data_IF_529507230372
#
_entry.id   IF_529507230372
#
_cell.length_a   1.000
_cell.length_b   1.000
_cell.length_c   1.000
_cell.angle_alpha   90.00
_cell.angle_beta   90.00
_cell.angle_gamma   90.00
#
_symmetry.space_group_name_H-M   'P 1'
#
loop_
_entity.id
_entity.type
_entity.pdbx_description
1 polymer ?
#
# COMPACT_ATOMS: atom_id res chain seq x y z
N UNK A 1 -9.50 -40.17 -0.49
CA UNK A 1 -8.62 -38.76 -0.35
C UNK A 1 -9.62 -38.00 -1.53
N UNK A 2 -10.11 -36.89 -0.59
CA UNK A 2 -11.11 -36.25 -1.00
C UNK A 2 -10.80 -34.81 -2.29
N UNK A 3 -11.11 -35.37 -3.40
CA UNK A 3 -11.28 -34.20 -4.78
C UNK A 3 -11.93 -33.06 -4.02
N UNK A 4 -10.91 -31.59 -3.92
CA UNK A 4 -11.34 -30.46 -4.14
C UNK A 4 -11.82 -30.43 -4.52
N UNK A 5 -13.55 -29.82 -5.50
CA UNK A 5 -14.63 -29.77 -6.55
C UNK A 5 -14.16 -28.04 -6.96
N UNK A 6 -13.32 -28.75 -8.13
CA UNK A 6 -12.71 -27.60 -8.50
C UNK A 6 -13.65 -26.33 -9.27
N UNK A 7 -14.58 -27.08 -9.09
CA UNK A 7 -15.99 -26.34 -10.11
C UNK A 7 -15.98 -24.80 -8.81
N UNK A 8 -15.78 -25.07 -7.82
CA UNK A 8 -16.12 -23.95 -6.72
C UNK A 8 -14.88 -22.89 -6.74
N UNK A 9 -14.07 -23.08 -7.61
CA UNK A 9 -13.17 -22.07 -8.09
C UNK A 9 -13.68 -21.12 -8.98
N UNK A 10 -14.34 -21.54 -10.39
CA UNK A 10 -15.16 -20.97 -11.27
C UNK A 10 -16.01 -19.80 -10.68
N UNK A 11 -16.51 -19.88 -9.26
CA UNK A 11 -17.46 -19.36 -8.30
C UNK A 11 -16.75 -17.81 -7.95
N UNK A 12 -15.59 -17.85 -8.05
CA UNK A 12 -14.52 -16.92 -7.46
C UNK A 12 -14.43 -15.69 -8.29
N UNK A 13 -13.90 -15.73 -8.89
CA UNK A 13 -13.95 -15.36 -10.08
C UNK A 13 -14.65 -13.99 -10.69
N UNK A 14 -14.87 -12.96 -9.80
CA UNK A 14 -15.62 -12.31 -10.09
C UNK A 14 -15.11 -11.16 -11.60
N UNK A 15 -15.23 -11.16 -12.63
CA UNK A 15 -15.27 -10.48 -13.82
C UNK A 15 -16.23 -8.98 -13.27
N UNK A 16 -15.00 -7.97 -12.97
CA UNK A 16 -15.79 -6.64 -13.01
C UNK A 16 -16.27 -6.17 -13.96
N UNK A 17 -15.97 -6.87 -15.19
CA UNK A 17 -17.00 -5.98 -16.27
C UNK A 17 -18.37 -6.30 -16.74
N UNK A 18 -19.11 -7.18 -15.93
CA UNK A 18 -20.76 -7.63 -15.16
C UNK A 18 -21.15 -7.48 -14.02
N UNK A 19 -22.54 -7.62 -14.28
CA UNK A 19 -23.08 -7.24 -12.94
C UNK A 19 -23.00 -6.20 -12.19
N UNK A 20 -23.95 -5.78 -10.53
CA UNK A 20 -23.65 -4.59 -10.18
C UNK A 20 -22.37 -3.87 -9.98
N UNK A 21 -22.25 -2.96 -10.91
CA UNK A 21 -20.76 -2.08 -10.70
C UNK A 21 -20.73 -1.57 -8.94
N UNK A 22 -21.33 -0.90 -8.18
CA UNK A 22 -21.52 -0.90 -6.97
C UNK A 22 -20.96 -1.89 -6.05
N UNK A 23 -21.76 -3.00 -6.29
CA UNK A 23 -20.97 -4.63 -5.03
C UNK A 23 -20.00 -5.10 -6.09
N UNK A 24 -19.70 -4.99 -6.88
CA UNK A 24 -18.47 -5.66 -7.87
C UNK A 24 -17.17 -5.04 -6.93
N UNK A 25 -17.31 -3.12 -7.16
CA UNK A 25 -16.33 -3.00 -6.52
C UNK A 25 -16.04 -2.72 -4.80
N UNK A 26 -16.79 -2.99 -4.10
CA UNK A 26 -17.18 -3.25 -2.79
C UNK A 26 -16.72 -4.12 -2.28
N UNK A 27 -17.20 -5.15 -3.06
CA UNK A 27 -17.03 -7.07 -2.51
C UNK A 27 -15.56 -7.19 -3.15
N UNK A 28 -15.13 -6.67 -3.68
CA UNK A 28 -13.53 -6.81 -4.21
C UNK A 28 -12.40 -5.76 -3.76
N UNK A 29 -12.89 -4.55 -2.92
CA UNK A 29 -12.25 -3.65 -1.80
C UNK A 29 -12.11 -4.53 -0.97
N UNK A 30 -12.99 -5.36 -0.42
CA UNK A 30 -13.00 -6.00 1.19
C UNK A 30 -11.60 -7.08 1.24
N UNK A 31 -11.91 -7.67 0.73
CA UNK A 31 -10.42 -8.78 0.65
C UNK A 31 -9.27 -8.20 0.78
N UNK A 32 -8.93 -6.82 -0.42
CA UNK A 32 -8.00 -5.98 0.00
C UNK A 32 -7.60 -5.09 1.29
N UNK A 33 -8.99 -4.71 1.77
CA UNK A 33 -9.03 -4.20 3.34
C UNK A 33 -8.03 -5.04 3.77
N UNK A 34 -8.76 -6.54 3.91
CA UNK A 34 -8.39 -7.63 4.96
C UNK A 34 -6.79 -7.84 4.94
N UNK A 35 -6.11 -7.95 3.54
CA UNK A 35 -4.70 -7.97 3.54
C UNK A 35 -4.02 -6.54 4.02
N UNK A 36 -4.53 -5.56 3.84
CA UNK A 36 -3.69 -4.68 4.54
C UNK A 36 -4.09 -4.49 5.98
N UNK A 37 -5.20 -4.96 6.67
CA UNK A 37 -5.06 -5.12 7.70
C UNK A 37 -4.61 -6.40 8.76
N UNK A 38 -4.03 -7.44 8.08
CA UNK A 38 -3.19 -8.56 8.37
C UNK A 38 -2.41 -7.95 8.43
N UNK A 39 -1.18 -6.95 6.92
CA UNK A 39 -0.47 -7.20 7.20
C UNK A 39 0.06 -6.28 8.19
N UNK A 40 -0.30 -4.92 8.65
CA UNK A 40 -0.36 -4.06 9.60
C UNK A 40 -0.55 -4.62 11.10
N UNK A 41 -1.24 -5.92 11.45
CA UNK A 41 -1.06 -6.77 12.49
C UNK A 41 -0.02 -7.43 12.91
N UNK A 42 0.39 -8.37 11.81
CA UNK A 42 1.87 -8.94 12.03
C UNK A 42 3.13 -7.85 12.01
N UNK A 43 3.16 -7.14 11.34
CA UNK A 43 4.09 -5.66 11.76
C UNK A 43 4.19 -5.08 12.97
N UNK A 44 3.03 -4.86 13.60
CA UNK A 44 2.50 -4.88 15.29
C UNK A 44 2.96 -5.62 15.65
N UNK A 45 2.66 -7.09 15.72
CA UNK A 45 3.21 -7.88 16.85
C UNK A 45 4.96 -8.48 16.73
N UNK A 46 5.57 -8.17 15.62
CA UNK A 46 7.10 -8.43 15.38
C UNK A 46 7.49 -7.29 16.40
N UNK A 47 7.27 -6.14 16.56
CA UNK A 47 7.74 -4.96 16.88
C UNK A 47 7.26 -5.35 18.87
N UNK A 48 6.20 -5.88 18.90
CA UNK A 48 6.16 -6.49 20.23
C UNK A 48 6.82 -7.70 20.69
N UNK A 49 6.80 -8.50 19.67
CA UNK A 49 8.10 -9.55 20.65
C UNK A 49 9.59 -9.51 20.51
N UNK A 50 10.06 -8.33 19.43
CA UNK A 50 10.74 -7.99 19.55
C UNK A 50 11.26 -6.66 21.06
N UNK A 51 10.28 -6.08 21.13
CA UNK A 51 10.39 -4.91 22.27
C UNK A 51 10.46 -5.47 23.72
N UNK A 52 9.74 -6.71 23.93
CA UNK A 52 9.09 -7.45 25.15
C UNK A 52 10.41 -8.38 25.34
N UNK A 53 11.31 -9.04 24.55
CA UNK A 53 11.78 -10.13 24.69
C UNK A 53 13.46 -9.07 24.33
N UNK A 54 13.66 -8.76 24.05
CA UNK A 54 15.14 -8.02 23.66
C UNK A 54 15.17 -6.28 23.88
N UNK A 55 14.51 -5.64 24.54
CA UNK A 55 14.28 -4.33 24.94
C UNK A 55 14.19 -3.11 24.01
N UNK A 56 14.73 -2.04 24.24
CA UNK A 56 14.83 -1.03 23.51
C UNK A 56 15.63 -0.87 22.41
N UNK A 57 16.95 -1.32 23.01
CA UNK A 57 17.64 -1.20 21.88
C UNK A 57 17.19 -1.81 20.45
N UNK A 58 16.97 -3.08 20.98
CA UNK A 58 16.54 -3.89 19.96
C UNK A 58 15.54 -3.49 18.77
N UNK A 59 14.35 -2.93 18.99
CA UNK A 59 12.83 -2.11 18.60
C UNK A 59 13.78 -0.71 18.03
N UNK A 60 14.66 -0.16 18.56
CA UNK A 60 15.07 0.91 18.01
C UNK A 60 15.90 0.70 16.69
N UNK A 61 16.89 -0.45 16.62
CA UNK A 61 17.71 -0.95 15.57
C UNK A 61 16.71 -1.77 14.61
N UNK A 62 14.73 -1.56 14.71
CA UNK A 62 14.44 -2.41 13.82
C UNK A 62 13.86 -1.09 13.11
N UNK A 63 13.44 0.11 14.13
CA UNK A 63 13.00 1.23 13.92
C UNK A 63 13.74 2.26 13.13
N UNK A 64 15.42 1.88 13.09
CA UNK A 64 16.02 2.78 12.44
C UNK A 64 16.08 2.21 10.97
N UNK A 65 16.13 1.11 10.68
CA UNK A 65 15.55 0.68 9.39
C UNK A 65 14.07 0.90 8.52
N UNK A 66 13.20 1.15 9.31
CA UNK A 66 11.82 0.93 9.21
C UNK A 66 11.61 1.74 8.00
N UNK A 67 12.56 3.26 7.95
CA UNK A 67 11.76 4.00 6.90
C UNK A 67 12.68 3.41 5.38
N UNK A 68 13.47 2.87 5.61
CA UNK A 68 13.94 2.34 4.17
C UNK A 68 13.24 1.62 3.59
N UNK A 69 13.40 0.24 4.92
CA UNK A 69 12.46 -0.77 4.18
C UNK A 69 10.48 -0.46 3.97
N UNK A 70 10.10 0.89 4.46
CA UNK A 70 8.59 1.66 4.02
C UNK A 70 8.74 1.84 2.66
N UNK A 71 9.69 2.52 2.72
CA UNK A 71 9.98 3.28 0.94
C UNK A 71 10.00 2.22 -0.06
N UNK A 72 10.79 0.62 0.43
CA UNK A 72 10.79 0.19 -0.66
C UNK A 72 9.57 -0.80 -1.02
N UNK A 73 8.83 -1.43 0.07
CA UNK A 73 7.29 -1.67 0.01
C UNK A 73 6.52 -0.53 -0.56
N UNK A 74 6.72 0.41 -0.05
CA UNK A 74 5.79 1.47 -1.04
C UNK A 74 6.23 1.86 -2.47
N UNK A 75 7.32 1.73 -2.57
CA UNK A 75 7.79 1.61 -4.37
C UNK A 75 6.82 0.17 -5.16
N UNK A 76 7.28 -0.85 -4.16
CA UNK A 76 6.78 -1.81 -5.28
C UNK A 76 5.38 -2.17 -5.42
N UNK A 77 4.69 -1.71 -4.19
CA UNK A 77 2.95 -1.37 -4.15
C UNK A 77 2.77 -1.09 -5.23
N UNK A 78 3.35 0.31 -6.07
CA UNK A 78 2.90 1.43 -6.64
C UNK A 78 3.39 0.51 -8.11
N UNK A 79 4.92 -0.43 -8.22
CA UNK A 79 5.20 -1.49 -9.58
C UNK A 79 4.39 -2.22 -9.74
N UNK A 80 3.47 -2.88 -8.23
CA UNK A 80 2.01 -3.62 -8.64
C UNK A 80 0.90 -3.27 -9.29
N UNK A 81 0.80 -2.10 -9.07
CA UNK A 81 -0.05 -0.86 -9.73
C UNK A 81 0.28 -1.29 -11.41
N UNK A 82 1.55 -1.11 -11.82
CA UNK A 82 1.45 -1.15 -13.43
C UNK A 82 1.27 -2.44 -13.71
N UNK A 83 1.38 -3.40 -13.11
CA UNK A 83 1.28 -5.31 -12.80
C UNK A 83 -0.25 -5.70 -13.11
N UNK A 84 -1.19 -4.70 -12.37
CA UNK A 84 -2.69 -4.64 -12.34
C UNK A 84 -3.25 -4.27 -13.64
N UNK A 85 -2.82 -2.82 -13.88
CA UNK A 85 -3.63 -2.07 -15.18
C UNK A 85 -3.35 -2.66 -15.95
N UNK A 86 -2.22 -3.74 -16.78
CA UNK A 86 -2.10 -3.77 -17.82
C UNK A 86 -2.71 -5.35 -18.08
N UNK A 87 -2.92 -6.08 -17.03
CA UNK A 87 -3.05 -7.27 -17.08
C UNK A 87 -4.73 -7.15 -16.97
N UNK A 88 -5.05 -6.43 -16.01
CA UNK A 88 -6.74 -6.10 -15.95
C UNK A 88 -7.10 -5.80 -17.54
N UNK A 89 -6.11 -4.90 -18.33
CA UNK A 89 -6.86 -4.54 -19.24
C UNK A 89 -6.57 -5.97 -20.98
N UNK A 90 -5.48 -6.81 -21.12
CA UNK A 90 -5.44 -7.48 -21.22
C UNK A 90 -6.99 -9.09 -20.97
N UNK A 91 -6.81 -8.76 -19.84
CA UNK A 91 -8.06 -9.69 -19.07
C UNK A 91 -9.10 -8.98 -19.81
N UNK A 92 -9.50 -8.17 -20.01
CA UNK A 92 -10.88 -7.35 -20.18
C UNK A 92 -11.14 -7.26 -21.55
N UNK A 93 -10.11 -7.02 -22.62
CA UNK A 93 -9.78 -7.40 -23.80
C UNK A 93 -10.02 -8.81 -24.33
N UNK A 94 -9.81 -9.81 -23.60
CA UNK A 94 -10.08 -11.34 -23.42
C UNK A 94 -8.37 -11.45 -24.77
N UNK A 95 -7.24 -10.86 -24.92
CA UNK A 95 -5.70 -11.00 -24.92
C UNK A 95 -5.48 -12.01 -24.58
N UNK A 96 -5.20 -12.81 -23.85
CA UNK A 96 -5.15 -13.60 -23.62
C UNK A 96 -3.36 -14.37 -23.68
N UNK A 97 -3.30 -14.21 -25.04
CA UNK A 97 -1.34 -14.16 -25.43
C UNK A 97 -0.79 -13.49 -24.75
N UNK A 98 -1.07 -12.22 -24.79
CA UNK A 98 -0.80 -10.96 -24.65
C UNK A 98 -0.66 -10.84 -22.86
N UNK A 99 -1.92 -11.48 -22.31
CA UNK A 99 -1.60 -11.28 -20.85
C UNK A 99 -0.73 -12.88 -20.35
N UNK A 100 -0.74 -13.91 -21.07
CA UNK A 100 0.43 -14.97 -20.78
C UNK A 100 1.59 -14.32 -20.80
N UNK A 101 2.12 -13.58 -22.03
CA UNK A 101 3.39 -13.06 -22.26
C UNK A 101 3.63 -11.93 -20.89
N UNK A 102 2.77 -11.36 -20.15
CA UNK A 102 2.90 -10.43 -19.47
C UNK A 102 2.79 -10.87 -18.02
N UNK A 103 2.25 -12.17 -17.73
CA UNK A 103 2.45 -13.13 -16.53
C UNK A 103 4.06 -13.71 -16.71
N UNK A 104 4.53 -13.74 -17.56
CA UNK A 104 5.92 -14.41 -17.60
C UNK A 104 6.81 -13.03 -17.62
N UNK A 105 6.41 -11.82 -18.29
CA UNK A 105 7.42 -10.74 -17.74
C UNK A 105 7.43 -10.67 -16.54
N UNK A 106 5.97 -10.51 -15.76
CA UNK A 106 5.81 -10.16 -14.56
C UNK A 106 6.78 -11.30 -13.73
N UNK A 107 6.51 -12.30 -13.85
CA UNK A 107 7.22 -13.06 -12.55
C UNK A 107 9.14 -13.09 -12.59
N UNK A 108 9.59 -12.93 -13.88
CA UNK A 108 10.65 -12.81 -14.04
C UNK A 108 11.69 -11.30 -13.94
N UNK A 109 10.42 -9.86 -13.90
CA UNK A 109 10.94 -9.30 -13.13
C UNK A 109 10.57 -9.52 -11.81
N UNK A 110 9.51 -9.88 -11.44
CA UNK A 110 9.71 -10.12 -9.82
C UNK A 110 10.92 -10.57 -9.24
N UNK A 111 11.24 -11.84 -9.67
CA UNK A 111 13.16 -12.58 -9.85
C UNK A 111 13.81 -11.60 -9.84
N UNK A 112 13.81 -10.92 -10.96
CA UNK A 112 15.20 -10.09 -11.22
C UNK A 112 15.56 -9.09 -10.17
N UNK A 113 14.49 -8.05 -10.35
CA UNK A 113 13.94 -7.34 -9.57
C UNK A 113 14.39 -7.45 -8.00
N UNK A 114 13.87 -8.07 -7.71
CA UNK A 114 13.77 -8.80 -6.59
C UNK A 114 15.68 -9.22 -5.83
N UNK A 115 16.34 -9.95 -6.60
CA UNK A 115 17.60 -9.97 -6.58
C UNK A 115 18.42 -8.57 -6.92
N UNK A 116 18.02 -7.87 -7.69
CA UNK A 116 18.95 -6.92 -7.90
C UNK A 116 18.68 -5.93 -6.32
N UNK A 117 17.73 -5.91 -5.76
CA UNK A 117 17.28 -5.17 -4.50
C UNK A 117 18.02 -5.91 -2.99
N UNK A 118 18.04 -7.47 -2.96
CA UNK A 118 18.46 -8.09 -2.44
C UNK A 118 20.10 -7.73 -2.45
N UNK A 119 20.87 -7.44 -3.72
CA UNK A 119 22.25 -7.70 -3.41
C UNK A 119 22.27 -6.14 -3.06
N UNK A 120 21.86 -4.94 -3.90
CA UNK A 120 21.95 -3.67 -3.43
C UNK A 120 21.71 -3.72 -1.91
N UNK A 121 21.04 -3.94 -1.40
CA UNK A 121 20.57 -3.18 -0.25
C UNK A 121 21.42 -4.47 1.02
N UNK A 122 21.92 -5.22 0.79
CA UNK A 122 22.78 -6.38 1.48
C UNK A 122 23.83 -5.46 1.41
N UNK A 123 24.66 -5.02 0.15
CA UNK A 123 25.88 -4.01 0.10
C UNK A 123 26.11 -3.06 1.04
N UNK A 124 24.67 -2.16 0.49
CA UNK A 124 24.79 -0.88 0.93
C UNK A 124 23.73 -0.85 1.95
N UNK A 125 23.20 -1.65 2.90
CA UNK A 125 23.03 -1.46 4.03
C UNK A 125 24.00 -0.31 5.39
N UNK A 126 25.14 -0.78 5.20
CA UNK A 126 25.27 0.45 6.31
C UNK A 126 25.66 1.80 5.83
N UNK A 127 25.78 2.05 4.51
CA UNK A 127 25.80 3.53 3.97
C UNK A 127 24.47 4.11 4.48
N UNK A 128 23.54 3.47 3.82
CA UNK A 128 22.06 3.77 3.77
C UNK A 128 21.54 4.04 5.28
N UNK A 129 22.48 3.22 6.04
CA UNK A 129 22.01 3.45 7.90
C UNK A 129 22.69 4.18 8.43
N UNK A 130 23.82 4.94 7.76
CA UNK A 130 24.75 6.04 7.83
C UNK A 130 24.25 7.32 7.47
N UNK A 131 23.70 7.26 6.18
CA UNK A 131 22.65 8.73 5.62
C UNK A 131 21.94 9.24 6.47
N UNK A 132 21.07 7.65 7.28
CA UNK A 132 20.01 8.25 8.14
C UNK A 132 20.50 8.89 9.77
N UNK A 133 21.89 8.89 9.86
CA UNK A 133 22.46 9.21 11.06
C UNK A 133 22.25 8.13 12.79
N UNK A 134 21.91 6.86 11.66
CA UNK A 134 21.88 5.71 12.89
C UNK A 134 22.76 5.87 14.16
N UNK A 135 22.12 6.01 15.21
CA UNK A 135 23.11 6.21 16.54
C UNK A 135 24.45 5.03 16.62
N UNK A 136 25.68 4.98 16.89
CA UNK A 136 26.53 3.84 17.15
C UNK A 136 25.89 2.67 17.52
N UNK A 137 25.30 2.92 18.79
CA UNK A 137 24.79 1.99 20.00
C UNK A 137 24.01 0.87 19.12
N UNK A 138 23.26 1.32 18.38
CA UNK A 138 22.47 -0.03 17.29
C UNK A 138 22.80 0.04 16.29
N UNK A 139 23.32 0.32 15.33
CA UNK A 139 24.24 0.20 14.37
C UNK A 139 24.51 -1.12 14.13
N UNK A 140 25.49 -2.16 14.70
CA UNK A 140 25.30 -3.03 14.15
C UNK A 140 24.40 -3.93 14.24
N UNK A 141 23.21 -3.84 15.18
CA UNK A 141 21.78 -4.51 15.12
C UNK A 141 20.89 -4.36 13.79
N UNK A 142 21.21 -2.48 13.71
CA UNK A 142 20.27 -2.29 12.31
C UNK A 142 20.65 -2.99 10.87
N UNK A 143 22.41 -2.78 10.83
CA UNK A 143 23.26 -3.57 9.92
C UNK A 143 22.69 -4.85 9.97
N UNK A 144 22.95 -5.82 10.53
CA UNK A 144 22.25 -7.31 10.70
C UNK A 144 20.85 -7.18 9.66
N UNK A 145 19.49 -6.46 11.25
CA UNK A 145 18.34 -6.71 10.53
C UNK A 145 18.28 -6.42 8.81
N UNK A 146 18.83 -5.20 8.44
CA UNK A 146 18.59 -4.94 7.48
C UNK A 146 18.99 -5.60 6.23
N UNK A 147 20.53 -5.75 6.33
CA UNK A 147 20.61 -7.13 5.17
C UNK A 147 20.13 -8.42 5.42
N UNK A 148 19.38 -8.91 6.43
CA UNK A 148 18.67 -10.45 6.18
C UNK A 148 17.44 -9.47 6.22
N UNK A 149 16.79 -8.64 6.12
CA UNK A 149 15.44 -8.40 5.76
C UNK A 149 15.52 -8.06 4.35
N UNK A 150 16.83 -7.55 3.47
CA UNK A 150 17.42 -7.40 2.24
C UNK A 150 16.91 -8.66 1.11
N UNK A 151 17.16 -9.81 2.18
CA UNK A 151 17.11 -10.84 1.23
C UNK A 151 15.70 -11.74 0.85
N UNK A 152 14.75 -10.79 2.01
CA UNK A 152 13.43 -11.10 1.91
C UNK A 152 12.52 -10.28 0.31
N UNK A 153 13.30 -9.84 -0.26
CA UNK A 153 13.32 -8.80 -2.04
C UNK A 153 12.45 -9.55 -2.59
N UNK A 154 13.23 -10.69 -2.72
CA UNK A 154 13.22 -11.18 -3.66
C UNK A 154 11.55 -12.01 -3.30
N UNK A 155 11.08 -12.22 -2.43
CA UNK A 155 9.60 -12.65 -2.26
C UNK A 155 8.92 -11.05 -1.88
N UNK A 156 9.24 -10.67 -1.69
CA UNK A 156 8.46 -9.68 -1.45
C UNK A 156 8.09 -8.70 -2.72
N UNK A 157 8.92 -8.86 -3.19
CA UNK A 157 8.66 -7.99 -4.70
C UNK A 157 7.64 -8.79 -5.74
N UNK A 158 7.95 -10.49 -5.62
CA UNK A 158 7.47 -11.48 -6.72
C UNK A 158 6.33 -11.17 -6.07
N UNK A 159 5.83 -11.36 -4.45
CA UNK A 159 4.49 -11.34 -4.36
C UNK A 159 3.77 -10.22 -4.31
N UNK A 160 4.12 -9.24 -4.43
CA UNK A 160 3.78 -7.73 -5.07
C UNK A 160 3.37 -8.09 -6.46
N UNK A 161 4.00 -7.75 -7.03
CA UNK A 161 3.58 -8.20 -8.90
C UNK A 161 2.63 -9.33 -8.79
N UNK A 162 2.75 -10.68 -8.03
CA UNK A 162 2.08 -11.34 -8.44
C UNK A 162 1.03 -11.19 -8.16
N UNK A 163 0.48 -10.80 -6.63
CA UNK A 163 -0.44 -10.42 -6.34
C UNK A 163 -1.57 -9.36 -7.23
N UNK A 164 -0.79 -8.09 -7.77
CA UNK A 164 -1.65 -7.16 -8.69
C UNK A 164 -1.94 -8.24 -9.74
N UNK A 165 -1.42 -9.36 -10.65
CA UNK A 165 -1.59 -10.32 -11.54
C UNK A 165 -3.28 -10.41 -11.04
N UNK A 166 -2.95 -11.41 -9.96
CA UNK A 166 -4.34 -12.00 -9.51
C UNK A 166 -6.00 -10.62 -9.37
N UNK A 167 -5.21 -9.49 -8.63
CA UNK A 167 -6.15 -8.39 -8.23
C UNK A 167 -6.79 -8.23 -10.48
N UNK A 168 -6.25 -8.33 -10.77
CA UNK A 168 -6.20 -7.85 -12.30
C UNK A 168 -7.42 -8.97 -13.13
N UNK A 169 -7.16 -10.09 -12.83
CA UNK A 169 -8.05 -11.11 -13.15
C UNK A 169 -9.50 -11.15 -12.43
N UNK A 170 -9.94 -10.08 -11.08
CA UNK A 170 -10.79 -10.50 -10.56
C UNK A 170 -10.39 -11.31 -9.26
N UNK A 171 -9.58 -11.79 -8.74
CA UNK A 171 -9.74 -12.56 -7.41
C UNK A 171 -8.69 -11.76 -6.65
N UNK A 172 -9.28 -11.15 -5.95
CA UNK A 172 -8.63 -10.25 -4.40
C UNK A 172 -8.48 -11.33 -3.53
N UNK A 173 -9.66 -12.54 -3.29
CA UNK A 173 -9.37 -13.14 -2.24
C UNK A 173 -8.31 -14.30 -2.17
N UNK A 174 -7.65 -14.76 -3.41
CA UNK A 174 -6.33 -15.20 -3.21
C UNK A 174 -5.32 -14.93 -2.94
N UNK A 175 -4.96 -13.81 -3.01
CA UNK A 175 -3.64 -12.46 -2.47
C UNK A 175 -4.23 -12.25 -1.18
N UNK A 176 -5.24 -12.36 -0.65
CA UNK A 176 -6.05 -12.56 1.17
C UNK A 176 -5.39 -13.55 1.77
N UNK A 177 -5.56 -14.59 1.03
CA UNK A 177 -5.56 -16.06 2.06
C UNK A 177 -3.81 -16.20 2.04
N UNK A 178 -3.08 -15.93 0.89
CA UNK A 178 -1.74 -16.33 1.18
C UNK A 178 -1.31 -15.31 2.21
N UNK A 179 -1.52 -13.95 1.97
CA UNK A 179 -1.21 -13.28 3.23
C UNK A 179 -1.86 -13.27 4.53
N UNK A 180 -2.62 -13.94 4.79
CA UNK A 180 -2.95 -14.06 6.15
C UNK A 180 -2.40 -15.72 6.79
N UNK A 181 -1.61 -16.35 5.68
CA UNK A 181 -1.38 -17.54 6.18
C UNK A 181 0.21 -17.13 6.27
N UNK A 182 1.09 -16.37 5.52
CA UNK A 182 2.01 -15.55 5.67
C UNK A 182 2.17 -15.16 7.12
N UNK A 183 1.11 -14.26 7.29
CA UNK A 183 1.40 -13.94 8.94
C UNK A 183 0.96 -14.76 10.09
N UNK A 184 0.31 -15.73 9.82
CA UNK A 184 0.19 -16.97 11.10
C UNK A 184 1.44 -17.41 11.36
N UNK A 185 2.39 -17.63 9.52
CA UNK A 185 3.82 -18.28 9.65
C UNK A 185 4.31 -17.53 10.24
N UNK A 186 4.61 -15.83 10.18
CA UNK A 186 5.35 -15.34 10.42
C UNK A 186 5.38 -14.70 12.13
N UNK A 187 4.42 -15.28 13.05
CA UNK A 187 3.75 -15.00 14.07
C UNK A 187 4.26 -16.13 14.67
N UNK A 188 4.69 -17.10 14.42
CA UNK A 188 4.69 -18.50 14.52
C UNK A 188 6.59 -18.88 14.50
N UNK A 189 6.80 -18.28 13.35
CA UNK A 189 8.59 -18.29 13.08
C UNK A 189 9.08 -17.11 14.24
N UNK A 190 8.43 -16.13 14.62
CA UNK A 190 9.13 -15.08 15.69
C UNK A 190 9.13 -15.80 16.70
N UNK A 191 8.25 -16.32 17.36
CA UNK A 191 7.81 -16.88 18.57
C UNK A 191 8.72 -17.62 18.88
N UNK A 192 9.42 -18.41 17.46
CA UNK A 192 10.71 -19.65 17.35
C UNK A 192 12.06 -19.26 17.39
N UNK A 193 12.42 -18.00 16.64
CA UNK A 193 13.35 -17.33 16.72
C UNK A 193 13.89 -16.77 17.59
N UNK A 194 12.55 -16.16 17.97
CA UNK A 194 12.96 -14.64 19.25
C UNK A 194 12.50 -15.86 20.73
N UNK A 195 11.46 -16.39 20.90
CA UNK A 195 11.77 -16.88 22.19
C UNK A 195 12.44 -18.29 22.50
N UNK A 196 12.02 -19.26 21.71
CA UNK A 196 13.05 -21.06 21.87
C UNK A 196 14.76 -20.37 21.33
N UNK A 197 14.73 -19.85 20.28
CA UNK A 197 16.60 -19.76 19.83
C UNK A 197 16.96 -18.56 20.45
N UNK A 198 16.43 -17.32 20.75
CA UNK A 198 17.38 -16.13 21.05
C UNK A 198 17.99 -15.35 20.22
N UNK A 199 17.38 -15.46 18.86
CA UNK A 199 18.23 -14.87 17.74
C UNK A 199 18.19 -13.36 17.89
N UNK A 200 17.65 -12.70 18.62
CA UNK A 200 17.49 -11.03 18.72
C UNK A 200 16.74 -10.42 17.35
N UNK A 201 17.36 -9.19 16.60
CA UNK A 201 16.46 -8.95 15.59
C UNK A 201 16.92 -9.88 14.24
N UNK A 202 17.91 -10.15 14.40
CA UNK A 202 17.88 -11.49 13.22
C UNK A 202 16.82 -12.13 12.81
N UNK A 203 16.46 -12.59 13.85
CA UNK A 203 15.11 -13.76 14.18
C UNK A 203 13.83 -13.09 13.82
N UNK A 204 13.78 -11.81 14.49
CA UNK A 204 12.48 -11.49 13.49
C UNK A 204 12.78 -10.76 11.26
N UNK A 205 14.16 -10.70 11.04
CA UNK A 205 13.97 -10.38 9.89
C UNK A 205 14.23 -12.18 8.78
N UNK A 206 14.47 -12.88 9.65
CA UNK A 206 14.47 -13.94 9.28
C UNK A 206 12.56 -14.80 9.06
N UNK A 207 12.05 -14.84 10.39
CA UNK A 207 10.34 -14.58 10.02
C UNK A 207 9.86 -14.05 8.95
N UNK A 208 10.23 -13.27 8.81
CA UNK A 208 9.21 -12.39 7.78
C UNK A 208 10.18 -12.97 6.22
N UNK A 209 11.69 -13.07 6.21
CA UNK A 209 11.76 -13.52 5.19
C UNK A 209 11.02 -15.13 4.85
N UNK A 210 11.06 -16.31 5.81
CA UNK A 210 10.56 -17.46 5.72
C UNK A 210 8.70 -17.36 5.28
N UNK A 211 8.33 -16.44 5.61
CA UNK A 211 6.48 -16.22 5.73
C UNK A 211 6.44 -15.41 4.25
N UNK A 212 7.25 -14.45 4.40
CA UNK A 212 6.69 -13.83 2.62
C UNK A 212 7.18 -14.98 1.28
N UNK A 213 8.48 -15.79 1.90
CA UNK A 213 8.89 -17.02 0.89
C UNK A 213 7.57 -17.96 0.37
N UNK A 214 6.78 -18.20 2.10
CA UNK A 214 5.50 -18.92 1.25
C UNK A 214 4.34 -18.55 0.63
N UNK A 215 4.21 -16.92 1.17
CA UNK A 215 3.07 -16.18 0.32
C UNK A 215 3.69 -16.33 -0.85
N UNK A 216 4.85 -15.71 -1.24
CA UNK A 216 5.37 -15.41 -2.94
C UNK A 216 4.89 -16.97 -3.12
N UNK A 217 5.17 -18.01 -2.95
CA UNK A 217 5.60 -19.79 -3.01
C UNK A 217 4.26 -20.28 -3.87
N UNK A 218 3.76 -19.39 -2.47
CA UNK A 218 2.23 -19.85 -2.66
C UNK A 218 0.97 -19.31 -4.31
N UNK A 219 1.38 -17.84 -4.16
CA UNK A 219 0.82 -17.42 -5.14
C UNK A 219 1.47 -17.73 -6.54
N UNK A 220 2.60 -18.49 -6.80
CA UNK A 220 3.25 -18.94 -7.90
C UNK A 220 2.73 -20.19 -8.07
N UNK A 221 2.78 -21.13 -6.93
CA UNK A 221 1.91 -22.46 -7.49
C UNK A 221 0.45 -21.89 -7.87
N UNK A 222 -0.38 -20.84 -7.24
CA UNK A 222 -1.60 -21.30 -7.56
C UNK A 222 -1.69 -20.37 -9.09
N UNK A 223 -0.66 -19.36 -9.87
CA UNK A 223 -0.60 -18.89 -10.94
C UNK A 223 -0.45 -20.16 -12.04
N UNK A 224 0.82 -21.43 -11.33
CA UNK A 224 1.38 -21.77 -12.25
C UNK A 224 -0.10 -23.33 -12.49
N UNK A 225 -1.03 -23.40 -11.55
CA UNK A 225 -2.25 -24.08 -11.59
C UNK A 225 -3.29 -24.02 -12.15
N UNK A 226 -3.72 -22.68 -12.48
CA UNK A 226 -4.32 -22.29 -13.13
C UNK A 226 -4.87 -23.08 -14.58
N UNK A 227 -5.83 -23.56 -15.36
CA UNK A 227 -6.09 -24.32 -15.89
C UNK A 227 -6.28 -23.14 -17.69
N UNK A 228 -6.38 -22.01 -17.24
CA UNK A 228 -6.50 -21.21 -18.17
C UNK A 228 -5.25 -20.67 -19.26
N UNK A 229 -5.62 -20.07 -20.42
CA UNK A 229 -4.25 -20.37 -21.79
C UNK A 229 -3.13 -19.38 -21.24
N UNK A 230 -3.46 -18.48 -20.16
CA UNK A 230 -2.93 -17.25 -19.56
C UNK A 230 -1.79 -18.12 -18.28
N UNK A 231 -2.19 -18.97 -17.82
CA UNK A 231 -0.96 -19.64 -16.62
C UNK A 231 0.27 -19.44 -16.88
N UNK A 232 0.57 -19.14 -15.66
CA UNK A 232 2.23 -18.83 -15.33
C UNK A 232 3.21 -20.10 -15.63
N UNK A 233 3.95 -20.07 -16.49
CA UNK A 233 4.85 -21.21 -17.05
C UNK A 233 6.05 -21.47 -17.01
N UNK A 234 6.70 -20.25 -16.12
CA UNK A 234 8.36 -19.96 -15.78
C UNK A 234 9.09 -19.83 -17.15
N UNK A 235 8.03 -19.45 -18.33
CA UNK A 235 9.14 -19.70 -19.82
C UNK A 235 9.54 -17.83 -19.79
N UNK A 236 10.82 -18.32 -19.73
CA UNK A 236 12.02 -16.66 -20.38
C UNK A 236 12.07 -16.57 -21.87
N UNK A 237 11.27 -16.88 -21.98
CA UNK A 237 11.47 -17.24 -23.97
C UNK A 237 10.25 -16.26 -24.41
N UNK A 238 9.31 -15.93 -23.75
CA UNK A 238 7.80 -15.36 -23.75
C UNK A 238 7.91 -14.56 -23.28
N UNK A 239 9.10 -13.64 -22.49
CA UNK A 239 9.06 -12.58 -21.83
C UNK A 239 8.88 -11.67 -22.94
N UNK A 240 8.51 -10.60 -22.85
CA UNK A 240 8.38 -8.71 -23.95
C UNK A 240 8.53 -8.26 -22.98
N UNK A 241 9.83 -7.60 -24.19
CA UNK A 241 10.30 -6.30 -23.62
C UNK A 241 9.16 -4.98 -23.21
N UNK A 242 8.55 -5.22 -24.67
CA UNK A 242 7.11 -3.86 -24.50
C UNK A 242 6.18 -4.34 -23.34
N UNK A 243 5.94 -5.32 -23.07
CA UNK A 243 5.35 -5.93 -21.76
C UNK A 243 6.03 -5.29 -20.34
N UNK A 244 7.19 -5.87 -20.24
CA UNK A 244 7.84 -4.58 -19.21
C UNK A 244 8.08 -3.20 -19.09
N UNK A 245 8.39 -2.73 -20.27
CA UNK A 245 8.34 -1.21 -20.31
C UNK A 245 7.06 -0.23 -20.22
N UNK A 246 6.00 -1.07 -20.40
CA UNK A 246 4.53 -0.57 -20.25
C UNK A 246 4.01 -1.09 -18.79
N UNK A 247 4.40 -2.12 -18.22
CA UNK A 247 4.54 -2.15 -16.46
C UNK A 247 5.27 -0.92 -15.76
N UNK A 248 6.93 -0.18 -16.25
CA UNK A 248 7.07 0.22 -16.06
C UNK A 248 6.32 1.91 -15.73
N UNK A 249 6.32 2.32 -17.24
CA UNK A 249 5.29 3.52 -17.19
C UNK A 249 4.62 4.10 -16.12
N UNK A 250 3.92 2.61 -15.63
CA UNK A 250 2.69 2.82 -14.71
C UNK A 250 3.49 2.28 -13.13
N UNK A 251 4.33 1.57 -13.71
CA UNK A 251 4.64 1.26 -11.86
C UNK A 251 5.68 2.27 -11.13
N UNK A 252 6.50 2.48 -12.43
CA UNK A 252 7.72 3.65 -11.89
C UNK A 252 7.12 4.75 -11.11
N UNK A 253 6.18 6.14 -11.48
CA UNK A 253 5.29 6.69 -11.51
C UNK A 253 4.46 6.87 -9.89
N UNK A 254 3.84 5.70 -9.74
CA UNK A 254 3.32 5.47 -8.84
C UNK A 254 4.39 4.49 -7.42
N UNK A 255 5.64 3.89 -7.61
CA UNK A 255 5.91 3.44 -6.91
C UNK A 255 7.11 5.42 -6.24
N UNK A 256 7.53 6.24 -7.22
CA UNK A 256 7.68 7.11 -6.79
C UNK A 256 7.03 7.75 -6.01
N UNK A 257 5.72 8.14 -6.37
CA UNK A 257 4.54 9.02 -5.36
C UNK A 257 4.80 7.99 -4.27
N UNK A 258 4.34 6.92 -3.63
CA UNK A 258 4.68 6.70 -2.55
C UNK A 258 5.89 6.92 -1.51
N UNK A 259 7.14 6.48 -2.13
CA UNK A 259 8.36 7.32 -1.69
C UNK A 259 8.21 8.57 -1.13
N UNK A 260 7.87 9.87 -2.28
CA UNK A 260 7.46 10.86 -1.90
C UNK A 260 6.37 11.33 -1.01
N UNK A 261 5.08 10.46 -0.63
CA UNK A 261 4.28 10.52 0.15
C UNK A 261 5.15 10.05 2.08
N UNK A 262 6.05 9.46 1.66
CA UNK A 262 6.78 9.11 2.82
C UNK A 262 7.76 10.00 3.05
N UNK A 263 8.80 10.90 1.94
CA UNK A 263 9.28 11.44 2.44
C UNK A 263 8.92 13.07 3.33
N UNK A 264 7.79 13.40 2.27
CA UNK A 264 6.44 14.10 3.20
C UNK A 264 6.37 13.93 4.73
N UNK A 265 6.15 13.06 5.27
CA UNK A 265 5.65 12.82 6.00
C UNK A 265 6.45 12.92 7.27
N UNK A 266 7.94 12.63 6.96
CA UNK A 266 9.18 12.56 7.86
C UNK A 266 9.15 14.30 7.74
N UNK A 267 8.89 14.68 7.18
CA UNK A 267 9.15 16.51 6.88
C UNK A 267 8.09 16.95 7.99
N UNK A 268 7.17 16.46 7.97
CA UNK A 268 5.49 16.80 9.07
C UNK A 268 6.43 16.36 10.36
N UNK A 269 6.77 15.14 10.66
CA UNK A 269 6.84 14.46 11.57
C UNK A 269 8.21 15.05 12.56
N UNK A 270 9.09 15.55 11.38
CA UNK A 270 10.43 16.39 12.31
C UNK A 270 9.65 17.96 13.08
N UNK A 271 8.57 18.21 12.59
CA UNK A 271 7.61 19.42 13.08
C UNK A 271 6.79 18.97 14.29
N UNK A 272 6.45 17.78 14.13
CA UNK A 272 5.87 17.78 15.38
C UNK A 272 6.54 17.27 16.49
N UNK A 273 8.09 16.72 16.34
CA UNK A 273 8.95 16.67 17.43
C UNK A 273 9.12 17.97 17.79
N UNK A 274 9.28 19.17 17.47
CA UNK A 274 9.58 20.56 17.50
C UNK A 274 8.56 20.86 18.64
N UNK A 275 7.30 20.44 18.71
CA UNK A 275 6.12 20.46 19.91
C UNK A 275 6.23 19.41 21.01
N UNK A 276 7.08 19.07 21.31
CA UNK A 276 7.24 18.35 22.68
C UNK A 276 6.60 17.11 22.57
N UNK A 277 7.06 16.22 23.97
CA UNK A 277 6.53 15.21 23.84
C UNK A 277 4.74 14.53 23.56
N UNK A 278 4.11 15.55 24.40
CA UNK A 278 2.67 15.68 24.57
C UNK A 278 2.28 15.63 23.21
N UNK A 279 2.61 16.41 22.13
CA UNK A 279 2.43 16.29 20.70
C UNK A 279 2.95 15.19 19.52
N UNK A 280 4.13 14.92 19.74
CA UNK A 280 4.84 13.29 19.68
C UNK A 280 3.64 12.35 19.87
N UNK A 281 2.87 12.00 20.96
CA UNK A 281 2.16 10.95 21.82
C UNK A 281 1.23 11.01 21.30
N UNK A 282 0.50 12.56 21.29
CA UNK A 282 -0.96 12.78 19.93
C UNK A 282 -1.15 12.48 19.22
N UNK A 283 -0.22 12.89 18.29
CA UNK A 283 0.20 12.21 17.04
C UNK A 283 0.30 10.84 16.72
N UNK A 284 0.97 10.56 17.35
CA UNK A 284 1.67 8.91 17.49
C UNK A 284 0.01 8.04 17.67
N UNK A 285 -1.05 8.42 18.57
CA UNK A 285 -2.03 7.64 18.69
C UNK A 285 -3.01 8.35 17.54
N UNK A 286 -2.79 9.46 16.78
CA UNK A 286 -3.88 10.14 15.76
C UNK A 286 -3.49 8.80 14.40
N UNK A 287 -2.17 8.89 14.18
CA UNK A 287 -1.37 8.24 13.46
C UNK A 287 -2.47 6.28 13.47
N UNK A 288 -2.75 6.03 14.83
CA UNK A 288 -2.74 4.67 14.86
C UNK A 288 -4.21 4.50 14.51
N UNK A 289 -5.25 5.68 15.02
CA UNK A 289 -6.78 5.99 14.87
C UNK A 289 -7.45 6.00 12.83
N UNK A 290 -6.39 7.01 12.62
CA UNK A 290 -6.58 7.47 10.87
C UNK A 290 -6.13 6.15 10.12
N UNK A 291 -5.46 4.74 10.70
CA UNK A 291 -5.64 3.71 9.90
C UNK A 291 -7.10 3.39 9.60
N UNK A 292 -7.79 3.39 10.42
CA UNK A 292 -9.43 3.04 9.97
C UNK A 292 -10.06 3.79 9.12
N UNK A 293 -9.48 4.62 8.70
CA UNK A 293 -10.13 5.43 7.92
C UNK A 293 -9.22 5.29 6.27
N UNK A 294 -7.79 5.61 6.44
CA UNK A 294 -7.18 5.55 5.27
C UNK A 294 -6.96 3.74 4.69
N UNK A 295 -7.11 3.05 5.45
CA UNK A 295 -6.68 1.41 4.96
C UNK A 295 -7.90 1.26 3.76
N UNK A 296 -9.35 1.66 4.45
CA UNK A 296 -10.66 1.47 3.43
C UNK A 296 -10.69 2.30 2.03
N UNK A 297 -10.36 3.37 2.35
CA UNK A 297 -9.90 4.61 0.67
C UNK A 297 -8.61 3.86 0.63
N UNK A 298 -7.78 3.45 0.19
CA UNK A 298 -6.39 2.73 -0.20
C UNK A 298 -7.11 1.38 -1.18
N UNK A 299 -8.25 0.36 -0.58
CA UNK A 299 -8.54 -0.47 -0.75
C UNK A 299 -9.51 -0.15 -1.56
N UNK A 300 -9.78 0.74 -1.87
CA UNK A 300 -11.43 0.93 -2.95
C UNK A 300 -10.39 2.00 -3.94
N UNK A 301 -9.23 2.38 -3.83
CA UNK A 301 -8.43 2.90 -5.10
C UNK A 301 -7.78 1.79 -5.92
N UNK A 302 -7.58 0.55 -4.74
CA UNK A 302 -7.02 -0.44 -5.76
C UNK A 302 -8.25 -1.26 -6.20
N UNK A 303 -9.49 -1.35 -5.93
CA UNK A 303 -10.19 -2.04 -6.48
C UNK A 303 -10.42 -1.09 -7.55
N UNK A 304 -10.31 0.20 -7.94
CA UNK A 304 -11.24 0.95 -8.94
C UNK A 304 -9.94 0.70 -10.12
N UNK A 305 -8.83 0.63 -9.46
CA UNK A 305 -7.59 0.70 -10.46
C UNK A 305 -7.84 -0.54 -11.47
N UNK A 306 -8.48 -1.76 -10.92
CA UNK A 306 -8.64 -2.81 -11.44
C UNK A 306 -10.19 -3.08 -12.12
N UNK A 307 -10.98 -2.16 -11.72
CA UNK A 307 -12.67 -2.13 -12.33
C UNK A 307 -12.28 -1.38 -13.32
N UNK A 308 -11.51 -0.11 -13.53
CA UNK A 308 -10.84 0.49 -14.86
C UNK A 308 -10.29 -0.26 -15.55
N UNK A 309 -9.53 -0.90 -15.47
CA UNK A 309 -8.68 -1.64 -16.31
C UNK A 309 -9.50 -2.62 -16.86
N UNK A 310 -10.03 -3.62 -16.21
CA UNK A 310 -10.79 -4.56 -17.09
C UNK A 310 -11.93 -3.88 -18.30
N UNK A 311 -12.39 -2.83 -17.83
CA UNK A 311 -13.90 -2.28 -18.83
C UNK A 311 -13.43 -1.85 -19.19
N UNK A 312 -12.05 -0.74 -19.16
CA UNK A 312 -11.12 -0.46 -20.35
C UNK A 312 -10.70 -1.33 -21.38
N UNK A 313 -10.11 -2.29 -20.88
CA UNK A 313 -9.99 -3.42 -22.06
C UNK A 313 -11.20 -3.86 -22.79
N UNK A 314 -12.32 -4.46 -22.29
CA UNK A 314 -13.79 -4.61 -22.71
C UNK A 314 -14.06 -3.46 -23.68
N UNK A 315 -13.96 -2.41 -23.21
CA UNK A 315 -14.70 -1.24 -24.35
C UNK A 315 -15.83 -0.45 -23.38
N UNK A 316 -15.96 -1.00 -22.31
CA UNK A 316 -17.58 -1.01 -21.15
C UNK A 316 -17.09 0.71 -21.04
N UNK A 317 -17.40 1.49 -21.72
CA UNK A 317 -17.28 3.04 -21.11
C UNK A 317 -18.54 3.82 -20.39
N UNK A 318 -19.61 2.91 -20.69
CA UNK A 318 -20.51 3.28 -19.57
C UNK A 318 -20.73 2.70 -18.11
N UNK A 319 -20.18 1.76 -17.91
CA UNK A 319 -19.53 1.24 -16.79
C UNK A 319 -18.42 1.81 -15.66
N UNK A 320 -17.66 2.13 -16.30
CA UNK A 320 -16.47 3.13 -16.09
C UNK A 320 -17.50 4.55 -15.42
N UNK A 321 -18.05 5.35 -16.24
CA UNK A 321 -18.91 6.24 -15.82
C UNK A 321 -19.46 6.12 -14.65
N UNK A 322 -20.03 5.21 -14.46
CA UNK A 322 -20.97 4.59 -13.16
C UNK A 322 -19.85 4.02 -12.17
N UNK A 323 -19.16 3.30 -12.33
CA UNK A 323 -17.91 3.16 -11.22
C UNK A 323 -17.33 4.37 -10.79
N UNK A 324 -17.26 5.13 -11.38
CA UNK A 324 -16.09 6.44 -11.26
C UNK A 324 -17.35 7.31 -10.20
N UNK A 325 -18.64 7.41 -10.76
CA UNK A 325 -19.31 7.98 -9.67
C UNK A 325 -19.85 7.79 -8.49
N UNK A 326 -19.60 6.41 -8.58
CA UNK A 326 -20.00 5.28 -7.39
C UNK A 326 -18.78 5.48 -6.24
N UNK A 327 -17.46 5.50 -7.16
CA UNK A 327 -16.22 5.55 -5.47
C UNK A 327 -15.91 6.70 -5.42
N UNK A 328 -16.52 7.90 -6.17
CA UNK A 328 -16.04 9.17 -5.90
C UNK A 328 -17.01 9.59 -4.96
N UNK A 329 -18.80 9.74 -5.36
CA UNK A 329 -20.20 10.22 -4.32
C UNK A 329 -19.79 9.28 -2.90
N UNK A 330 -20.10 8.21 -3.49
CA UNK A 330 -20.33 7.35 -2.99
C UNK A 330 -19.44 6.70 -1.66
N UNK A 331 -18.17 6.23 -2.57
CA UNK A 331 -17.13 6.54 -1.26
C UNK A 331 -16.36 8.21 -0.71
N UNK A 332 -17.02 9.19 -0.87
CA UNK A 332 -16.87 10.13 -0.20
C UNK A 332 -17.93 10.60 1.20
N UNK A 333 -19.17 9.63 0.27
CA UNK A 333 -20.25 9.96 1.67
C UNK A 333 -20.04 9.10 3.01
N UNK A 334 -19.54 7.87 1.98
CA UNK A 334 -19.27 6.55 3.42
C UNK A 334 -18.44 7.21 3.94
N UNK A 335 -16.94 7.63 3.87
CA UNK A 335 -15.38 7.99 4.70
C UNK A 335 -16.01 9.36 5.22
N UNK A 336 -17.08 10.11 5.19
CA UNK A 336 -17.64 11.51 5.79
C UNK A 336 -18.05 10.68 7.05
N UNK A 337 -19.10 10.06 6.46
CA UNK A 337 -20.10 9.48 7.31
C UNK A 337 -19.72 8.86 8.72
N UNK A 338 -18.29 7.75 8.37
CA UNK A 338 -17.28 6.84 8.89
C UNK A 338 -16.49 8.46 10.03
N UNK A 339 -15.90 9.01 9.43
CA UNK A 339 -14.92 10.24 10.26
C UNK A 339 -16.08 10.85 11.15
N UNK A 340 -17.01 10.97 10.88
CA UNK A 340 -18.26 11.30 12.15
C UNK A 340 -18.38 10.57 12.91
N UNK A 341 -19.00 9.55 12.50
CA UNK A 341 -19.14 8.82 13.91
C UNK A 341 -18.10 8.17 14.65
N UNK A 342 -16.80 8.22 14.21
CA UNK A 342 -15.24 8.16 14.57
C UNK A 342 -15.35 9.43 15.36
N UNK A 343 -15.23 10.43 15.10
CA UNK A 343 -15.33 11.79 15.74
C UNK A 343 -16.29 11.38 17.24
N UNK A 344 -17.06 11.10 17.03
CA UNK A 344 -18.82 10.89 18.73
C UNK A 344 -18.17 9.88 19.37
N UNK A 345 -17.63 8.79 18.70
CA UNK A 345 -16.84 7.90 19.35
C UNK A 345 -15.38 7.94 20.01
N UNK A 346 -14.91 9.02 19.63
CA UNK A 346 -13.31 9.00 19.61
C UNK A 346 -12.95 9.16 21.60
N UNK A 347 -13.77 9.92 22.23
CA UNK A 347 -13.32 9.91 23.20
C UNK A 347 -13.53 8.60 24.57
N UNK A 348 -14.19 7.54 23.54
CA UNK A 348 -14.31 6.33 24.40
C UNK A 348 -13.08 5.44 23.72
N UNK A 349 -12.55 5.73 22.67
CA UNK A 349 -11.62 5.18 21.94
C UNK A 349 -10.64 5.49 22.20
N UNK A 350 -10.22 6.93 22.78
CA UNK A 350 -8.67 7.10 23.18
C UNK A 350 -8.20 6.67 24.90
N UNK A 351 -9.62 6.58 25.83
CA UNK A 351 -9.21 5.63 26.58
C UNK A 351 -8.60 4.07 26.68
N UNK A 352 -8.64 3.57 25.79
CA UNK A 352 -7.95 2.55 25.25
C UNK A 352 -6.10 2.59 24.50
N UNK A 353 -6.47 3.83 24.60
CA UNK A 353 -4.93 3.79 23.73
C UNK A 353 -4.09 4.91 24.52
N UNK A 354 -4.77 5.51 25.98
CA UNK A 354 -3.47 6.47 26.92
C UNK A 354 -4.60 6.60 28.05
N UNK A 355 -3.84 7.14 28.78
CA UNK A 355 -3.98 7.08 30.13
C UNK A 355 -3.95 8.83 30.54
N UNK A 356 -3.30 9.14 29.83
CA UNK A 356 -2.67 10.80 29.48
C UNK A 356 -3.91 11.54 29.16
N UNK A 357 -4.61 12.59 30.00
CA UNK A 357 -5.65 13.03 29.53
C UNK A 357 -5.37 14.50 28.81
N UNK A 358 -4.26 14.84 28.97
CA UNK A 358 -3.27 15.76 28.00
C UNK A 358 -3.38 15.37 26.79
N UNK A 359 -2.57 14.47 26.21
CA UNK A 359 -2.57 13.26 24.91
C UNK A 359 -4.40 12.79 24.19
N UNK A 360 -4.59 12.49 25.06
CA UNK A 360 -6.43 12.24 24.21
C UNK A 360 -6.69 13.84 24.35
N UNK A 361 -7.04 14.73 25.16
CA UNK A 361 -7.45 15.81 24.69
C UNK A 361 -6.92 16.28 23.18
N UNK A 362 -5.22 16.48 23.12
CA UNK A 362 -5.20 16.86 21.95
C UNK A 362 -5.14 16.17 20.31
N UNK A 363 -5.25 14.72 20.86
CA UNK A 363 -5.45 14.17 19.62
C UNK A 363 -6.64 14.39 19.47
N UNK A 364 -8.06 14.50 20.11
CA UNK A 364 -9.32 14.93 19.91
C UNK A 364 -9.67 16.24 18.75
N UNK A 365 -8.34 17.03 19.37
CA UNK A 365 -8.21 18.08 18.62
C UNK A 365 -7.81 17.91 16.92
N UNK A 366 -6.98 17.13 16.96
CA UNK A 366 -6.27 16.71 15.79
C UNK A 366 -6.81 15.92 14.76
N UNK A 367 -7.80 15.03 15.48
CA UNK A 367 -9.10 14.51 14.67
C UNK A 367 -10.10 15.65 14.38
N UNK A 368 -10.40 16.30 15.11
CA UNK A 368 -11.70 17.03 14.65
C UNK A 368 -11.17 18.17 13.61
N UNK A 369 -9.64 18.14 13.45
CA UNK A 369 -9.18 19.10 12.48
C UNK A 369 -9.68 18.38 11.06
N UNK A 370 -8.53 17.24 11.21
CA UNK A 370 -8.20 16.52 9.96
C UNK A 370 -9.80 15.53 9.18
N UNK A 371 -10.44 15.05 10.39
CA UNK A 371 -11.27 13.46 9.92
C UNK A 371 -12.79 14.53 8.83
N UNK A 372 -13.47 15.40 8.86
CA UNK A 372 -14.26 16.59 8.51
C UNK A 372 -13.89 15.85 7.03
N UNK A 373 -12.92 16.55 7.09
CA UNK A 373 -12.02 16.98 5.57
C UNK A 373 -11.70 15.58 4.97
N UNK A 374 -11.90 14.55 5.24
CA UNK A 374 -11.26 13.17 5.23
C UNK A 374 -11.52 12.61 3.63
N UNK A 375 -13.14 13.11 3.27
CA UNK A 375 -13.54 12.68 2.09
C UNK A 375 -12.89 13.34 1.14
N UNK A 376 -11.71 14.53 1.35
CA UNK A 376 -11.02 15.00 -0.22
C UNK A 376 -10.09 14.24 -0.45
N UNK A 377 -8.78 13.56 0.63
CA UNK A 377 -8.77 12.23 0.00
C UNK A 377 -9.06 10.90 -0.79
N UNK A 378 -10.35 10.74 -0.27
CA UNK A 378 -11.33 9.99 -0.99
C UNK A 378 -10.97 10.55 -2.76
N UNK A 379 -11.50 11.61 -2.73
CA UNK A 379 -11.67 12.11 -4.12
C UNK A 379 -10.72 12.23 -4.40
N UNK A 380 -9.58 12.53 -4.07
CA UNK A 380 -7.77 12.42 -4.80
C UNK A 380 -7.41 10.89 -5.10
N UNK A 381 -8.14 9.99 -3.90
CA UNK A 381 -7.52 8.77 -4.25
C UNK A 381 -8.23 8.26 -5.78
N UNK A 382 -9.91 8.48 -5.49
CA UNK A 382 -10.37 7.85 -6.40
C UNK A 382 -10.04 8.24 -7.79
N UNK A 383 -10.19 9.89 -8.24
CA UNK A 383 -9.26 10.19 -9.18
C UNK A 383 -7.87 9.74 -10.25
N UNK A 384 -6.92 9.69 -8.84
CA UNK A 384 -5.40 8.97 -9.04
C UNK A 384 -5.79 7.78 -9.62
N UNK A 385 -6.65 6.63 -8.48
CA UNK A 385 -6.56 5.34 -8.87
C UNK A 385 -7.54 4.98 -10.54
N UNK A 386 -8.48 6.16 -10.84
CA UNK A 386 -9.44 5.70 -12.11
C UNK A 386 -7.97 6.29 -13.75
N UNK A 387 -7.35 7.55 -13.23
CA UNK A 387 -6.14 7.54 -14.09
C UNK A 387 -4.91 6.59 -14.35
N UNK A 388 -5.01 6.29 -13.41
CA UNK A 388 -3.75 4.88 -13.16
C UNK A 388 -4.80 3.76 -13.66
N UNK A 389 -6.24 3.38 -13.85
CA UNK A 389 -6.75 2.65 -14.17
C UNK A 389 -6.73 2.84 -16.23
N UNK A 390 -6.71 4.11 -16.72
CA UNK A 390 -6.15 4.32 -17.91
C UNK A 390 -5.06 4.45 -18.38
N UNK A 391 -3.87 3.59 -17.60
CA UNK A 391 -2.25 3.88 -17.55
C UNK A 391 -1.49 4.75 -17.57
N UNK A 392 -2.25 5.80 -16.96
CA UNK A 392 -2.02 7.45 -16.77
C UNK A 392 -1.16 7.90 -15.24
N UNK A 393 -0.85 7.02 -14.99
CA UNK A 393 0.23 7.52 -13.83
C UNK A 393 1.23 8.44 -13.38
N UNK A 394 1.49 8.67 -14.59
CA UNK A 394 2.97 9.85 -14.51
C UNK A 394 1.86 11.27 -13.70
N UNK A 395 0.77 12.00 -14.49
CA UNK A 395 -0.40 12.76 -13.38
C UNK A 395 -0.47 12.66 -12.54
N UNK A 396 -1.20 11.55 -11.88
CA UNK A 396 -1.29 11.59 -10.67
C UNK A 396 -0.12 11.85 -9.54
N UNK A 397 1.01 10.95 -10.15
CA UNK A 397 2.12 11.10 -9.45
C UNK A 397 3.02 12.99 -9.46
N UNK A 398 2.58 13.55 -10.43
CA UNK A 398 3.05 14.96 -10.37
C UNK A 398 2.09 15.68 -9.31
N UNK A 399 0.22 15.61 -9.56
CA UNK A 399 -0.21 16.50 -8.84
C UNK A 399 0.29 15.85 -7.10
N UNK A 400 0.35 14.88 -7.03
CA UNK A 400 0.69 14.44 -5.38
C UNK A 400 1.64 15.67 -5.00
N UNK A 401 2.93 14.82 -5.65
CA UNK A 401 4.13 15.59 -5.85
C UNK A 401 4.10 17.09 -5.37
N UNK A 402 3.42 18.01 -5.94
CA UNK A 402 3.42 19.18 -6.29
C UNK A 402 2.66 19.75 -4.69
N UNK A 403 1.63 18.96 -4.53
CA UNK A 403 0.53 19.17 -3.61
C UNK A 403 0.93 18.58 -2.04
N UNK A 404 1.70 17.59 -1.72
CA UNK A 404 1.99 17.30 -0.70
C UNK A 404 3.42 17.49 -0.05
N UNK A 405 4.26 17.71 -0.82
CA UNK A 405 5.68 18.53 -1.01
C UNK A 405 5.59 19.77 -1.51
N UNK A 406 5.10 20.11 -2.46
CA UNK A 406 4.82 21.84 -2.30
C UNK A 406 3.81 22.31 -1.19
N UNK A 407 2.86 22.56 -1.94
CA UNK A 407 1.47 22.93 -0.93
C UNK A 407 1.48 22.80 0.78
N UNK A 408 1.73 21.05 0.92
CA UNK A 408 1.70 21.06 2.30
C UNK A 408 2.64 21.54 3.06
N UNK A 409 4.11 21.12 3.23
CA UNK A 409 5.02 21.43 3.03
C UNK A 409 5.12 23.15 3.58
N UNK A 410 4.38 23.68 2.25
CA UNK A 410 4.10 25.37 1.99
C UNK A 410 3.44 25.78 3.71
N UNK A 411 2.61 25.70 3.59
CA UNK A 411 1.65 25.67 4.76
C UNK A 411 1.51 25.64 5.95
N UNK A 412 2.34 24.32 5.86
CA UNK A 412 3.18 23.52 7.36
C UNK A 412 3.75 24.79 7.94
N UNK A 413 5.03 25.26 7.24
CA UNK A 413 6.03 26.61 7.75
C UNK A 413 4.91 27.77 7.56
N UNK A 414 4.31 27.86 6.78
CA UNK A 414 3.77 29.91 7.23
C UNK A 414 2.75 29.76 8.55
N UNK A 415 1.46 28.27 8.87
CA UNK A 415 0.94 27.68 9.47
C UNK A 415 2.12 27.98 11.22
N UNK A 416 3.15 27.24 10.96
CA UNK A 416 3.94 27.04 12.24
C UNK A 416 4.47 28.48 12.85
N UNK A 417 4.58 29.38 11.57
CA UNK A 417 5.35 30.73 12.11
C UNK A 417 5.07 31.74 12.61
N UNK A 418 3.67 31.68 12.31
CA UNK A 418 2.35 32.61 13.47
C UNK A 418 2.65 31.84 14.86
N UNK A 419 2.14 30.78 14.95
CA UNK A 419 2.12 30.14 16.58
C UNK A 419 1.51 28.39 16.27
N UNK A 420 3.14 27.96 16.72
CA UNK A 420 3.29 26.66 16.49
C UNK A 420 2.29 25.73 17.58
N UNK A 421 1.69 24.64 16.83
CA UNK A 421 0.83 24.16 17.65
C UNK A 421 -0.14 22.63 16.80
N UNK A 422 -0.18 21.71 17.80
CA UNK A 422 -0.66 20.37 16.80
C UNK A 422 -1.50 20.83 15.58
N UNK A 423 -2.66 21.42 15.92
CA UNK A 423 -3.87 21.49 15.47
C UNK A 423 -3.57 22.14 13.74
N UNK A 424 -1.74 23.23 13.83
CA UNK A 424 -1.96 23.84 12.50
C UNK A 424 -0.82 23.00 12.10
N UNK A 425 -0.45 22.15 12.68
CA UNK A 425 -0.12 20.74 11.60
C UNK A 425 -0.65 19.94 11.13
N UNK A 426 -1.68 19.74 11.66
CA UNK A 426 -2.83 18.60 11.25
C UNK A 426 -3.60 19.48 10.46
N UNK A 427 -3.72 20.65 10.43
CA UNK A 427 -4.82 21.68 9.00
C UNK A 427 -4.16 21.53 7.84
N UNK A 428 -2.38 21.37 7.87
CA UNK A 428 -1.71 21.02 6.73
C UNK A 428 -2.41 19.89 5.48
N UNK A 429 -2.59 19.33 6.44
CA UNK A 429 -3.28 17.92 5.75
C UNK A 429 -4.85 17.56 5.03
N UNK A 430 -5.76 18.78 5.27
CA UNK A 430 -6.64 18.99 4.36
C UNK A 430 -6.42 19.93 3.29
N UNK A 431 -5.73 20.82 3.73
CA UNK A 431 -5.08 22.20 2.60
C UNK A 431 -4.64 21.38 1.44
N UNK A 432 -4.37 20.58 1.89
CA UNK A 432 -3.08 19.82 0.86
C UNK A 432 -3.97 18.63 0.01
N UNK A 433 -4.78 17.97 1.14
CA UNK A 433 -6.14 16.94 0.14
C UNK A 433 -6.70 17.71 -0.45
N UNK A 434 -7.10 19.08 -0.38
CA UNK A 434 -8.54 19.76 -0.73
C UNK A 434 -7.33 20.27 -2.34
N UNK A 435 -6.49 21.04 -2.68
CA UNK A 435 -5.78 21.38 -3.40
C UNK A 435 -5.73 20.10 -4.77
N UNK A 436 -5.18 18.86 -3.52
CA UNK A 436 -4.72 17.65 -4.96
C UNK A 436 -6.08 17.18 -5.51
N UNK A 437 -7.38 17.30 -4.87
CA UNK A 437 -8.45 16.60 -5.16
C UNK A 437 -8.92 17.95 -6.35
N UNK A 438 -9.25 18.77 -6.34
CA UNK A 438 -9.19 19.34 -7.39
C UNK A 438 -8.39 19.68 -8.68
N UNK A 439 -7.22 19.36 -8.11
CA UNK A 439 -6.21 19.37 -9.40
C UNK A 439 -6.62 18.24 -10.09
N UNK A 440 -6.78 17.18 -9.17
CA UNK A 440 -6.67 15.68 -10.01
C UNK A 440 -8.16 15.65 -11.06
N UNK A 441 -9.18 16.27 -9.70
CA UNK A 441 -11.00 16.59 -10.99
C UNK A 441 -10.50 17.14 -11.67
N UNK A 442 -9.95 18.25 -12.38
CA UNK A 442 -9.49 18.99 -13.45
C UNK A 442 -9.23 17.97 -14.06
N UNK A 443 -7.93 17.93 -14.14
CA UNK A 443 -7.12 16.61 -14.49
C UNK A 443 -8.02 15.57 -15.58
N UNK A 444 -8.82 14.87 -14.64
CA UNK A 444 -9.80 13.98 -15.01
C UNK A 444 -10.44 14.61 -16.21
N UNK A 445 -11.02 15.77 -15.97
CA UNK A 445 -11.82 15.65 -16.79
C UNK A 445 -10.93 16.27 -18.25
N UNK A 446 -10.08 16.80 -18.09
CA UNK A 446 -9.92 17.24 -19.28
C UNK A 446 -9.05 16.03 -20.14
N UNK A 447 -8.56 14.93 -19.55
CA UNK A 447 -7.94 14.06 -20.39
C UNK A 447 -9.00 12.52 -20.60
N UNK A 448 -10.23 12.65 -20.22
CA UNK A 448 -11.77 12.31 -20.45
C UNK A 448 -11.70 12.69 -21.96
N UNK A 449 -11.71 14.24 -22.18
CA UNK A 449 -12.17 14.40 -23.55
C UNK A 449 -11.44 13.84 -24.68
N UNK A 450 -10.41 13.46 -24.30
CA UNK A 450 -9.77 13.27 -25.28
C UNK A 450 -10.09 11.43 -25.72
N UNK A 451 -10.72 11.00 -24.93
CA UNK A 451 -11.45 9.09 -25.27
C UNK A 451 -12.85 9.55 -25.62
N UNK A 452 -13.57 10.34 -25.94
CA UNK A 452 -14.78 11.13 -27.42
C UNK A 452 -13.85 10.29 -28.92
N UNK A 453 -12.55 10.35 -28.98
CA UNK A 453 -11.95 10.29 -30.58
C UNK A 453 -11.73 9.21 -31.04
N UNK A 454 -11.85 8.02 -29.76
CA UNK A 454 -11.25 6.60 -30.25
C UNK A 454 -12.87 5.46 -29.88
#
# INVERSE_FOLDING_TARGET
>A
MGGYDLRNLKKNTHTLTEGSVWKGILLFALPLLGSSLIQQLYSTVDLIFVGQLFGTKASAAIGASGLIVTCLIGFFNGMAVGTNVFAARHYGAKRFNELKRLIQTIFWTGIIGGLLLMVIGFVFSPTFLTWMGTPKSIFPLAVRYLRIYMASMISIVSYNLLSGVLRALGDSRTPLLYQFFGGIINIFADFIFLAVFHMGVEGTALATLFSQTVAAIGIMIHLYRLKEPYALRFSIKECSLREFMDILKVGIPAGVQSIIITLSNIIIQSQINTLGVTAVASFTVYFRVELIVYLPIIALGQAVVSFVGQNYGAGNWNRIKKGNKFSILGGSVITFAACMLLIIVMPVILKAFTKDTAVAAQTLEIVKVTFPFYFFYTVLECFSSNLRGFGKAFLPMVVTVVSFCGFRIAALFVLMAQNPSPDKVALSYPISWGIAAIAMAVLYVRNRSGEKAL
#
